data_IF_424076899440
#
_entry.id   IF_424076899440
#
_cell.length_a   1.000
_cell.length_b   1.000
_cell.length_c   1.000
_cell.angle_alpha   90.00
_cell.angle_beta   90.00
_cell.angle_gamma   90.00
#
_symmetry.space_group_name_H-M   'P 1'
#
loop_
_entity.id
_entity.type
_entity.pdbx_description
1 polymer ?
#
# COMPACT_ATOMS: atom_id res chain seq x y z
N UNK A 1 77.46 -7.13 16.88
CA UNK A 1 76.52 -6.93 18.67
C UNK A 1 74.94 -7.06 18.29
N UNK A 2 74.68 -8.69 18.25
CA UNK A 2 74.48 -9.42 19.13
C UNK A 2 72.57 -9.21 19.60
N UNK A 3 72.16 -10.55 19.14
CA UNK A 3 71.76 -11.34 20.12
C UNK A 3 69.76 -10.71 20.55
N UNK A 4 69.02 -11.01 20.07
CA UNK A 4 68.30 -12.70 20.05
C UNK A 4 67.11 -12.83 20.23
N UNK A 5 66.14 -13.53 19.30
CA UNK A 5 65.29 -14.69 19.33
C UNK A 5 64.75 -14.87 20.39
N UNK A 6 63.36 -14.84 19.75
CA UNK A 6 62.71 -16.10 20.13
C UNK A 6 61.02 -16.31 19.75
N UNK A 7 60.89 -17.18 18.36
CA UNK A 7 59.99 -17.52 18.35
C UNK A 7 59.67 -18.98 18.99
N UNK A 8 58.21 -19.10 19.36
CA UNK A 8 57.83 -20.50 18.59
C UNK A 8 56.73 -20.71 18.01
N UNK A 9 55.90 -21.46 17.21
CA UNK A 9 55.29 -22.68 16.57
C UNK A 9 54.24 -22.25 17.23
N UNK A 10 53.16 -23.16 16.27
CA UNK A 10 52.46 -24.04 15.66
C UNK A 10 52.04 -24.87 16.84
N UNK A 11 50.41 -25.24 16.52
CA UNK A 11 49.83 -26.62 16.22
C UNK A 11 48.71 -26.09 15.76
N UNK A 12 48.40 -26.81 14.32
CA UNK A 12 47.44 -27.88 13.52
C UNK A 12 46.50 -28.02 14.74
N UNK A 13 45.14 -27.88 14.09
CA UNK A 13 44.26 -29.09 14.29
C UNK A 13 42.87 -28.34 13.45
N UNK A 14 42.35 -28.89 12.14
CA UNK A 14 41.40 -28.45 11.84
C UNK A 14 40.88 -30.27 11.97
N UNK A 15 39.51 -30.70 12.25
CA UNK A 15 38.95 -31.46 11.37
C UNK A 15 36.68 -31.05 11.20
N UNK A 16 37.25 -30.88 10.09
CA UNK A 16 35.66 -31.81 9.04
C UNK A 16 34.47 -31.04 9.92
N UNK A 17 33.53 -30.85 9.30
CA UNK A 17 32.45 -31.38 8.62
C UNK A 17 31.19 -31.10 10.07
N UNK A 18 30.79 -30.03 9.81
CA UNK A 18 28.67 -29.72 10.03
C UNK A 18 28.56 -29.26 9.41
N UNK A 19 27.82 -28.99 7.47
CA UNK A 19 26.51 -28.95 7.53
C UNK A 19 25.65 -28.15 8.51
N UNK A 20 25.52 -26.98 8.74
CA UNK A 20 24.87 -26.64 10.02
C UNK A 20 23.48 -25.58 9.17
N UNK A 21 22.66 -26.65 8.27
CA UNK A 21 21.33 -25.29 8.05
C UNK A 21 21.43 -24.42 8.53
N UNK A 22 21.10 -23.10 8.32
CA UNK A 22 20.65 -22.25 8.53
C UNK A 22 19.34 -22.15 9.03
N UNK A 23 18.37 -22.88 10.34
CA UNK A 23 17.35 -22.37 10.69
C UNK A 23 17.05 -21.00 10.72
N UNK A 24 16.11 -20.79 9.55
CA UNK A 24 15.85 -19.62 9.59
C UNK A 24 14.70 -20.12 10.41
N UNK A 25 15.04 -18.67 11.86
CA UNK A 25 14.23 -18.62 13.06
C UNK A 25 13.64 -17.46 12.70
N UNK A 26 12.01 -18.13 12.51
CA UNK A 26 11.12 -17.48 12.39
C UNK A 26 11.00 -16.51 13.60
N UNK A 27 11.16 -15.54 13.09
CA UNK A 27 10.23 -14.27 14.66
C UNK A 27 8.94 -14.74 14.20
N UNK A 28 8.40 -15.59 14.65
CA UNK A 28 6.99 -15.38 15.28
C UNK A 28 6.71 -14.51 16.21
N UNK A 29 6.33 -12.79 15.75
CA UNK A 29 6.36 -12.12 16.78
C UNK A 29 5.72 -12.29 17.58
N UNK A 30 5.49 -11.98 18.77
CA UNK A 30 4.37 -12.02 19.77
C UNK A 30 3.94 -10.95 19.09
N UNK A 31 2.59 -11.06 18.71
CA UNK A 31 0.99 -10.74 18.15
C UNK A 31 0.92 -9.91 20.13
N UNK A 32 1.49 -8.69 20.29
CA UNK A 32 1.46 -8.34 21.28
C UNK A 32 -0.31 -7.88 21.15
N UNK A 33 -1.42 -8.77 22.08
CA UNK A 33 -2.66 -8.43 21.72
C UNK A 33 -3.30 -6.80 22.91
N UNK A 34 -2.73 -6.05 21.42
CA UNK A 34 -3.61 -4.82 21.93
C UNK A 34 -4.46 -4.59 22.17
N UNK A 35 -5.31 -4.59 23.50
CA UNK A 35 -6.46 -4.37 23.90
C UNK A 35 -6.63 -2.79 23.87
N UNK A 36 -7.52 -1.99 22.72
CA UNK A 36 -8.24 -0.85 23.28
C UNK A 36 -9.73 -0.44 22.67
N UNK A 37 -10.23 0.51 23.43
CA UNK A 37 -11.07 0.75 22.71
C UNK A 37 -11.30 1.86 21.68
N UNK A 38 -12.11 2.49 20.66
CA UNK A 38 -11.99 2.53 19.55
C UNK A 38 -13.00 3.89 20.10
N UNK A 39 -13.60 4.14 20.79
CA UNK A 39 -14.23 5.12 21.45
C UNK A 39 -14.57 5.07 22.98
N UNK A 40 -13.40 5.23 23.81
CA UNK A 40 -13.17 5.19 25.23
C UNK A 40 -14.15 6.13 25.88
N UNK A 41 -14.29 7.41 25.30
CA UNK A 41 -15.78 8.46 26.01
C UNK A 41 -16.44 7.71 26.07
N UNK A 42 -17.31 6.93 25.62
CA UNK A 42 -18.40 6.17 26.09
C UNK A 42 -18.87 5.67 26.82
N UNK A 43 -17.24 5.23 27.81
CA UNK A 43 -17.09 4.43 29.42
C UNK A 43 -17.24 5.38 30.03
N UNK A 44 -17.88 6.54 29.77
CA UNK A 44 -18.41 7.97 31.25
C UNK A 44 -19.95 7.26 31.22
N UNK A 45 -20.77 6.97 30.38
CA UNK A 45 -21.89 6.28 30.17
C UNK A 45 -21.85 5.14 31.62
N UNK A 46 -21.11 4.85 32.20
CA UNK A 46 -21.07 3.27 33.38
C UNK A 46 -21.43 3.93 34.36
N UNK A 47 -21.03 5.23 34.52
CA UNK A 47 -21.44 6.37 35.46
C UNK A 47 -22.73 6.12 35.90
N UNK A 48 -23.49 6.16 34.73
CA UNK A 48 -25.83 6.53 34.94
C UNK A 48 -25.80 4.63 35.36
N UNK A 49 -25.01 3.78 35.36
CA UNK A 49 -25.76 2.48 36.48
C UNK A 49 -25.44 2.88 37.34
N UNK A 50 -24.43 3.22 38.32
CA UNK A 50 -24.69 3.30 40.35
C UNK A 50 -26.03 4.32 40.40
N UNK A 51 -26.30 5.52 39.23
CA UNK A 51 -27.56 6.06 39.33
C UNK A 51 -28.41 5.40 39.55
N UNK A 52 -28.59 5.06 38.35
CA UNK A 52 -29.74 3.92 38.36
C UNK A 52 -29.99 3.04 39.53
N UNK A 53 -29.03 2.46 40.34
CA UNK A 53 -29.35 1.50 40.81
C UNK A 53 -29.35 2.65 42.36
N UNK A 54 -29.07 3.35 42.29
CA UNK A 54 -29.44 4.50 43.43
C UNK A 54 -31.02 4.59 43.36
N UNK A 55 -31.52 5.03 42.11
CA UNK A 55 -32.89 6.00 41.85
C UNK A 55 -34.13 3.94 42.30
N UNK A 56 -33.77 2.96 42.03
CA UNK A 56 -34.50 1.91 41.93
C UNK A 56 -34.20 1.40 43.74
N UNK A 57 -33.19 2.01 43.90
CA UNK A 57 -33.34 1.29 45.85
C UNK A 57 -34.36 2.32 46.84
N UNK A 58 -34.12 3.44 45.87
CA UNK A 58 -34.71 4.57 46.60
C UNK A 58 -36.53 4.74 46.50
N UNK A 59 -36.52 4.20 44.97
CA UNK A 59 -37.90 3.76 44.77
C UNK A 59 -38.24 2.55 45.37
N UNK A 60 -38.14 1.77 45.41
CA UNK A 60 -38.00 0.54 46.11
C UNK A 60 -38.18 0.88 47.95
N UNK A 61 -37.35 1.55 48.40
CA UNK A 61 -37.27 1.87 49.64
C UNK A 61 -38.95 2.90 50.35
N UNK A 62 -39.02 4.37 48.76
CA UNK A 62 -40.32 4.60 49.03
C UNK A 62 -41.89 3.88 48.84
N UNK A 63 -41.69 2.82 47.97
CA UNK A 63 -43.07 1.87 47.96
C UNK A 63 -42.92 0.96 49.04
N UNK A 64 -41.86 0.44 49.58
CA UNK A 64 -41.95 -0.31 51.07
C UNK A 64 -42.79 0.70 52.32
N UNK A 65 -41.85 2.04 52.20
CA UNK A 65 -42.76 3.24 53.14
C UNK A 65 -43.92 3.46 53.01
N UNK A 66 -44.83 3.31 51.89
CA UNK A 66 -46.44 3.82 51.52
C UNK A 66 -46.32 2.60 51.59
N UNK A 67 -46.56 1.11 51.54
CA UNK A 67 -47.11 0.20 51.62
C UNK A 67 -47.63 -0.16 52.77
N UNK A 68 -46.62 0.07 54.09
CA UNK A 68 -46.04 0.18 55.40
C UNK A 68 -47.54 0.95 56.26
N UNK A 69 -47.57 2.08 55.10
CA UNK A 69 -48.93 2.92 56.10
C UNK A 69 -50.16 2.66 55.48
N UNK A 70 -50.47 1.71 54.60
CA UNK A 70 -51.62 0.73 54.15
C UNK A 70 -52.50 -0.08 55.14
N UNK A 71 -50.86 -0.81 55.68
CA UNK A 71 -51.55 -2.04 57.03
C UNK A 71 -50.30 -2.68 57.37
N UNK A 72 -50.56 -3.50 58.25
CA UNK A 72 -49.86 -4.70 58.53
C UNK A 72 -48.76 -5.43 57.45
N UNK A 73 -47.78 -4.97 56.96
CA UNK A 73 -47.02 -5.75 55.72
C UNK A 73 -47.13 -7.22 55.48
N UNK A 74 -47.13 -8.15 57.05
CA UNK A 74 -47.95 -9.52 56.51
C UNK A 74 -49.13 -10.06 55.85
N UNK A 75 -49.89 -8.91 56.53
CA UNK A 75 -51.64 -9.05 55.60
C UNK A 75 -51.49 -9.01 54.57
N UNK A 76 -50.60 -7.59 54.05
CA UNK A 76 -50.34 -7.02 52.35
C UNK A 76 -49.97 -8.19 51.74
N UNK A 77 -49.17 -9.01 52.31
CA UNK A 77 -47.95 -10.16 51.66
C UNK A 77 -49.37 -11.05 51.26
N UNK A 78 -50.21 -11.89 52.24
CA UNK A 78 -50.69 -12.51 51.62
C UNK A 78 -52.05 -12.04 50.99
N UNK A 79 -52.55 -11.07 50.85
CA UNK A 79 -53.42 -10.42 49.77
C UNK A 79 -52.69 -10.22 48.52
N UNK A 80 -51.32 -10.01 48.33
CA UNK A 80 -50.94 -9.89 46.82
C UNK A 80 -50.07 -11.02 46.25
N UNK A 81 -50.22 -12.78 46.99
CA UNK A 81 -49.22 -13.49 46.55
C UNK A 81 -48.86 -13.62 44.86
N UNK A 82 -49.49 -12.87 44.05
CA UNK A 82 -48.45 -12.47 42.49
C UNK A 82 -47.30 -11.61 42.26
N UNK A 83 -46.62 -10.88 43.71
CA UNK A 83 -46.04 -10.01 43.55
C UNK A 83 -44.85 -10.65 44.22
N UNK A 84 -43.86 -10.89 43.29
CA UNK A 84 -42.33 -11.42 44.02
C UNK A 84 -41.47 -10.49 43.90
N UNK A 85 -40.96 -9.67 45.14
CA UNK A 85 -39.93 -8.86 44.85
C UNK A 85 -38.49 -9.50 44.53
N UNK A 86 -38.12 -10.51 44.57
CA UNK A 86 -37.41 -11.28 43.99
C UNK A 86 -36.86 -11.18 42.64
N UNK A 87 -38.52 -11.06 41.21
CA UNK A 87 -38.24 -11.14 40.14
C UNK A 87 -38.70 -9.46 39.52
N UNK A 88 -38.82 -8.81 40.57
CA UNK A 88 -38.29 -7.23 39.70
C UNK A 88 -36.78 -7.05 40.08
N UNK A 89 -36.42 -7.37 41.14
CA UNK A 89 -34.94 -7.31 41.27
C UNK A 89 -33.99 -7.97 40.41
N UNK A 90 -34.15 -9.23 40.23
CA UNK A 90 -33.73 -10.20 38.90
C UNK A 90 -33.76 -9.14 37.58
N UNK A 91 -35.40 -8.63 37.11
CA UNK A 91 -35.44 -8.32 35.91
C UNK A 91 -34.18 -6.63 35.91
N UNK A 92 -34.42 -6.17 36.79
CA UNK A 92 -33.49 -5.21 37.09
C UNK A 92 -31.85 -5.21 37.01
N UNK A 93 -31.76 -6.49 37.65
CA UNK A 93 -30.41 -7.11 37.60
C UNK A 93 -29.77 -7.30 35.96
N UNK A 94 -30.73 -7.91 35.06
CA UNK A 94 -30.97 -8.14 33.54
C UNK A 94 -30.58 -7.10 32.65
N UNK A 95 -31.61 -5.92 32.74
CA UNK A 95 -31.33 -4.39 32.30
C UNK A 95 -30.03 -4.16 32.59
N UNK A 96 -29.64 -3.91 33.77
CA UNK A 96 -28.52 -3.45 34.07
C UNK A 96 -27.58 -3.97 33.87
N UNK A 97 -27.43 -5.20 33.49
CA UNK A 97 -26.26 -6.05 32.56
C UNK A 97 -26.36 -5.64 31.44
N UNK A 98 -27.20 -5.55 31.10
CA UNK A 98 -27.67 -5.49 29.55
C UNK A 98 -27.46 -3.80 28.97
N UNK A 99 -27.55 -2.65 29.59
CA UNK A 99 -27.01 -1.77 30.00
C UNK A 99 -25.75 -1.54 29.66
N UNK A 100 -24.71 -2.19 30.61
CA UNK A 100 -23.20 -2.14 30.50
C UNK A 100 -22.68 -2.88 29.24
N UNK A 101 -23.73 -3.63 29.12
CA UNK A 101 -23.05 -4.63 27.81
C UNK A 101 -23.40 -3.97 26.42
N UNK A 102 -24.06 -3.27 26.45
CA UNK A 102 -24.48 -2.07 25.61
C UNK A 102 -23.86 -1.04 25.60
N UNK A 103 -23.12 -0.19 26.66
CA UNK A 103 -22.11 0.54 26.16
C UNK A 103 -20.93 0.52 26.46
N UNK A 104 -20.08 -0.89 26.25
CA UNK A 104 -19.39 -1.73 26.07
C UNK A 104 -19.24 -1.74 24.43
N UNK A 105 -19.99 -2.59 24.19
CA UNK A 105 -20.62 -2.38 23.18
C UNK A 105 -20.43 -1.04 21.79
N UNK A 106 -21.08 0.19 22.31
CA UNK A 106 -20.62 1.10 21.88
C UNK A 106 -19.14 1.87 21.80
N UNK A 107 -18.78 1.37 23.12
CA UNK A 107 -17.10 1.89 22.97
C UNK A 107 -16.47 1.20 21.89
N UNK A 108 -16.76 0.01 21.53
CA UNK A 108 -16.17 -0.69 19.98
C UNK A 108 -14.87 -1.30 20.72
N UNK A 109 -15.24 -2.32 21.55
CA UNK A 109 -13.60 -3.05 21.96
C UNK A 109 -12.87 -3.84 21.08
N UNK A 110 -11.26 -3.49 20.48
CA UNK A 110 -10.76 -3.98 19.38
C UNK A 110 -9.79 -4.83 20.27
N UNK A 111 -9.47 -6.30 19.24
CA UNK A 111 -8.56 -6.95 19.78
C UNK A 111 -7.25 -7.40 18.45
N UNK A 112 -6.53 -7.31 18.80
CA UNK A 112 -5.78 -7.54 17.79
C UNK A 112 -5.90 -6.70 17.00
N UNK A 113 -4.41 -6.56 15.90
CA UNK A 113 -4.12 -6.33 14.16
C UNK A 113 -4.35 -7.36 13.57
N UNK A 114 -5.02 -7.16 12.61
CA UNK A 114 -5.28 -8.00 11.33
C UNK A 114 -3.96 -7.59 10.23
N UNK A 115 -3.30 -7.61 10.18
CA UNK A 115 -2.48 -7.24 8.89
C UNK A 115 -3.10 -7.47 7.59
N UNK A 116 -4.03 -6.58 7.22
CA UNK A 116 -4.83 -7.06 5.57
C UNK A 116 -3.35 -6.37 4.72
N UNK A 117 -2.35 -7.57 4.35
CA UNK A 117 -1.91 -7.08 3.30
C UNK A 117 -2.76 -6.32 2.17
N UNK A 118 -2.80 -5.03 1.72
CA UNK A 118 -3.67 -4.99 0.56
C UNK A 118 -2.34 -5.29 -0.61
N UNK A 119 -3.12 -6.16 -1.69
CA UNK A 119 -1.91 -6.18 -2.82
C UNK A 119 -1.82 -5.31 -3.48
N UNK A 120 -0.40 -4.94 -3.80
CA UNK A 120 0.03 -3.97 -4.49
C UNK A 120 -0.46 -4.05 -5.77
N UNK A 121 -1.23 -2.71 -6.00
CA UNK A 121 -2.29 -2.64 -7.07
C UNK A 121 -1.54 -2.35 -8.78
N UNK A 122 0.09 -2.63 -8.64
CA UNK A 122 0.89 -2.07 -9.72
C UNK A 122 1.06 -0.82 -9.83
N UNK A 123 2.02 -0.61 -11.00
CA UNK A 123 2.67 0.33 -11.57
C UNK A 123 1.86 1.02 -12.84
N UNK A 124 1.74 2.22 -12.42
CA UNK A 124 1.20 2.97 -14.24
C UNK A 124 2.86 3.80 -14.97
N UNK A 125 3.21 2.68 -15.58
CA UNK A 125 4.30 3.11 -16.47
C UNK A 125 4.22 3.90 -17.69
N UNK A 126 5.35 5.06 -17.81
CA UNK A 126 5.02 5.55 -18.90
C UNK A 126 6.14 5.68 -19.99
N UNK A 127 6.41 4.45 -20.71
CA UNK A 127 7.64 4.61 -21.74
C UNK A 127 7.80 5.99 -22.23
N UNK A 128 9.19 6.37 -22.28
CA UNK A 128 9.37 7.60 -23.29
C UNK A 128 10.63 7.62 -23.63
N UNK A 129 10.13 7.33 -25.09
CA UNK A 129 11.22 6.70 -26.01
C UNK A 129 11.65 7.47 -27.38
N UNK A 130 13.08 8.16 -27.21
CA UNK A 130 13.68 8.99 -28.21
C UNK A 130 13.81 8.16 -29.44
N UNK A 131 12.94 8.89 -30.58
CA UNK A 131 13.49 8.25 -31.94
C UNK A 131 13.74 9.26 -33.18
N UNK A 132 14.68 10.18 -32.51
CA UNK A 132 15.51 10.93 -32.86
C UNK A 132 16.59 10.33 -34.31
N UNK A 133 17.12 11.00 -35.04
CA UNK A 133 17.97 10.09 -36.01
C UNK A 133 19.46 9.92 -35.34
N UNK A 134 19.91 10.36 -34.30
CA UNK A 134 20.89 9.76 -33.38
C UNK A 134 20.89 8.42 -32.85
N UNK A 135 19.57 8.22 -32.83
CA UNK A 135 19.30 7.21 -32.82
C UNK A 135 18.84 5.67 -33.33
N UNK A 136 19.63 6.17 -34.79
CA UNK A 136 20.18 5.26 -35.64
C UNK A 136 21.42 4.78 -35.44
N UNK A 137 22.22 5.21 -34.71
CA UNK A 137 23.63 5.19 -34.55
C UNK A 137 23.82 3.98 -34.15
N UNK A 138 24.92 3.04 -35.10
CA UNK A 138 25.30 1.49 -35.04
C UNK A 138 26.28 0.99 -34.16
N UNK A 139 26.49 1.98 -32.42
CA UNK A 139 27.05 1.52 -31.66
C UNK A 139 26.74 0.60 -30.49
N UNK A 140 25.11 0.22 -31.23
CA UNK A 140 25.02 -1.16 -30.45
C UNK A 140 23.75 -1.72 -31.57
N UNK A 141 24.40 -3.06 -31.71
CA UNK A 141 24.04 -4.21 -33.17
C UNK A 141 22.22 -3.97 -32.90
N UNK A 142 21.71 -3.93 -33.64
CA UNK A 142 21.94 -3.14 -34.97
C UNK A 142 21.81 -1.82 -34.56
N UNK A 143 21.22 -1.16 -34.17
CA UNK A 143 21.23 0.17 -33.64
C UNK A 143 20.71 0.29 -32.40
N UNK A 144 20.58 1.61 -32.10
CA UNK A 144 20.17 2.09 -30.48
C UNK A 144 18.49 1.68 -30.82
N UNK A 145 18.01 2.60 -31.45
CA UNK A 145 16.44 2.16 -31.41
C UNK A 145 15.71 0.68 -31.64
N UNK A 146 16.34 -0.23 -32.68
CA UNK A 146 16.40 -1.40 -32.79
C UNK A 146 16.10 -2.09 -31.50
N UNK A 147 17.66 -2.03 -30.51
CA UNK A 147 17.91 -2.43 -29.71
C UNK A 147 16.55 -1.73 -28.39
N UNK A 148 16.46 -0.81 -28.21
CA UNK A 148 15.70 -0.33 -27.53
C UNK A 148 14.19 -0.86 -27.66
N UNK A 149 13.57 -1.44 -28.83
CA UNK A 149 12.52 -1.90 -29.08
C UNK A 149 12.25 -3.46 -28.54
N UNK A 150 13.59 -4.51 -28.80
CA UNK A 150 13.79 -5.40 -28.01
C UNK A 150 13.60 -5.59 -26.90
N UNK A 151 14.32 -4.67 -26.05
CA UNK A 151 14.26 -4.31 -24.48
C UNK A 151 12.98 -4.27 -24.42
N UNK A 152 12.12 -3.16 -24.55
CA UNK A 152 10.88 -2.72 -24.27
C UNK A 152 10.10 -4.51 -24.17
N UNK A 153 10.45 -4.74 -25.36
CA UNK A 153 8.93 -6.04 -25.77
C UNK A 153 9.42 -6.88 -24.39
N UNK A 154 10.75 -7.36 -24.88
CA UNK A 154 11.14 -8.19 -23.20
C UNK A 154 10.44 -7.84 -21.72
N UNK A 155 10.85 -6.39 -21.50
CA UNK A 155 9.35 -5.83 -20.15
C UNK A 155 8.72 -6.36 -20.75
N UNK A 156 7.52 -6.19 -21.75
CA UNK A 156 6.34 -6.53 -21.34
C UNK A 156 5.80 -8.04 -21.31
N UNK A 157 7.00 -8.45 -21.44
CA UNK A 157 6.99 -10.30 -20.76
C UNK A 157 7.59 -10.03 -19.36
N UNK A 158 7.87 -9.50 -18.64
CA UNK A 158 8.05 -9.68 -17.98
C UNK A 158 6.45 -8.46 -16.77
N UNK A 159 6.07 -8.26 -17.10
CA UNK A 159 4.73 -7.33 -16.02
C UNK A 159 3.35 -8.28 -16.11
N UNK A 160 3.37 -7.93 -15.26
CA UNK A 160 1.48 -8.71 -14.91
C UNK A 160 0.47 -8.11 -14.17
N UNK A 161 0.69 -6.81 -13.97
CA UNK A 161 -0.01 -6.11 -12.78
C UNK A 161 -0.15 -4.51 -13.40
N UNK A 162 0.63 -4.19 -13.86
CA UNK A 162 1.34 -3.09 -14.12
C UNK A 162 0.10 -2.68 -15.66
N UNK A 163 0.39 -1.25 -15.40
CA UNK A 163 -0.26 -0.47 -16.71
C UNK A 163 1.00 -0.03 -17.31
N UNK A 164 1.09 -0.02 -19.02
CA UNK A 164 2.37 0.46 -19.75
C UNK A 164 1.51 1.39 -21.01
N UNK A 165 2.21 2.79 -20.94
CA UNK A 165 2.20 3.62 -21.97
C UNK A 165 3.40 3.94 -22.91
N UNK A 166 3.03 4.21 -23.62
CA UNK A 166 3.93 4.75 -25.04
C UNK A 166 3.94 5.70 -25.33
N UNK A 167 4.77 6.85 -25.02
CA UNK A 167 5.38 8.26 -26.21
C UNK A 167 6.48 7.80 -26.36
N UNK A 168 6.50 8.29 -27.88
CA UNK A 168 7.71 8.67 -29.08
C UNK A 168 8.27 9.97 -28.95
N UNK A 169 9.21 10.44 -29.06
CA UNK A 169 9.53 11.77 -29.13
C UNK A 169 10.88 11.70 -30.11
N UNK A 170 11.28 13.36 -31.04
CA UNK A 170 12.16 13.62 -31.17
C UNK A 170 12.05 14.73 -31.28
N UNK A 171 11.49 16.13 -31.88
CA UNK A 171 11.78 17.61 -32.13
C UNK A 171 10.32 17.77 -31.04
N UNK A 172 9.01 16.70 -31.43
CA UNK A 172 7.82 16.58 -30.94
C UNK A 172 7.54 15.26 -30.08
N UNK A 173 6.68 15.46 -29.00
CA UNK A 173 6.60 14.32 -28.73
C UNK A 173 5.32 13.69 -29.53
N UNK A 174 4.57 12.31 -29.57
CA UNK A 174 4.02 11.67 -29.73
C UNK A 174 3.14 10.92 -29.17
N UNK A 175 2.13 10.58 -28.22
CA UNK A 175 1.32 9.31 -27.37
C UNK A 175 0.97 8.16 -28.30
N UNK A 176 2.01 7.23 -28.77
CA UNK A 176 1.32 5.97 -29.29
C UNK A 176 0.59 5.14 -28.83
N UNK A 177 0.55 4.92 -27.50
CA UNK A 177 0.19 4.17 -26.29
C UNK A 177 -0.37 5.10 -25.25
N UNK A 178 -1.87 5.18 -25.00
CA UNK A 178 -2.39 5.37 -23.70
C UNK A 178 -1.94 4.40 -22.76
N UNK A 179 -1.99 4.98 -21.46
CA UNK A 179 -1.53 3.78 -20.42
C UNK A 179 -3.04 3.14 -20.24
N UNK A 180 -2.73 1.40 -20.68
CA UNK A 180 -3.34 -0.53 -20.65
C UNK A 180 -2.43 -1.05 -20.12
N UNK A 181 -3.48 -2.15 -19.90
CA UNK A 181 -3.08 -3.43 -19.18
C UNK A 181 -2.83 -4.52 -20.55
N UNK A 182 -3.23 -3.79 -21.70
CA UNK A 182 -3.17 -4.43 -23.15
C UNK A 182 -1.61 -4.63 -23.14
N UNK A 183 -0.86 -5.84 -22.81
CA UNK A 183 0.22 -6.21 -23.39
C UNK A 183 0.47 -6.49 -24.70
N UNK A 184 0.09 -7.56 -25.12
CA UNK A 184 0.03 -7.71 -26.64
C UNK A 184 -0.24 -6.16 -27.48
N UNK A 185 -1.01 -5.83 -27.33
CA UNK A 185 -1.24 -4.37 -27.78
C UNK A 185 0.21 -3.48 -27.78
N UNK A 186 0.45 -3.55 -26.08
CA UNK A 186 1.92 -2.75 -26.00
C UNK A 186 3.18 -3.12 -27.13
N UNK A 187 2.94 -4.75 -26.91
CA UNK A 187 3.89 -4.97 -27.77
C UNK A 187 4.21 -4.53 -29.48
N UNK A 188 2.74 -4.62 -30.16
CA UNK A 188 2.75 -4.35 -30.87
C UNK A 188 2.99 -3.02 -31.43
N UNK A 189 2.56 -1.76 -30.72
CA UNK A 189 3.27 -0.83 -31.49
C UNK A 189 4.14 -0.33 -30.62
N UNK A 190 5.00 -0.79 -29.95
CA UNK A 190 6.56 -0.70 -29.42
C UNK A 190 7.48 -1.34 -30.86
N UNK A 191 7.05 -2.45 -30.99
CA UNK A 191 7.72 -3.08 -32.71
C UNK A 191 7.53 -2.00 -33.97
N UNK A 192 6.80 -1.00 -33.83
CA UNK A 192 6.24 -0.23 -34.97
C UNK A 192 7.08 1.00 -34.66
N UNK A 193 7.93 1.06 -33.51
CA UNK A 193 8.38 2.39 -33.40
C UNK A 193 9.48 3.21 -34.80
N UNK A 194 9.84 3.76 -35.27
CA UNK A 194 10.82 4.42 -36.58
C UNK A 194 10.35 5.94 -36.16
N UNK A 195 11.52 6.12 -36.86
CA UNK A 195 12.08 7.80 -36.68
C UNK A 195 10.84 8.66 -37.75
N UNK A 196 9.95 7.95 -38.55
CA UNK A 196 9.32 8.50 -39.42
C UNK A 196 7.76 8.53 -38.46
N UNK A 197 7.70 8.56 -37.51
CA UNK A 197 6.32 8.35 -36.42
C UNK A 197 6.24 9.70 -36.01
N UNK A 198 7.55 10.81 -36.49
CA UNK A 198 7.78 12.07 -35.68
C UNK A 198 8.28 13.01 -36.80
N UNK A 199 7.51 13.92 -37.30
CA UNK A 199 7.69 15.11 -38.46
C UNK A 199 8.61 15.74 -38.21
N UNK A 200 9.06 16.34 -36.89
CA UNK A 200 9.89 17.53 -36.52
C UNK A 200 10.97 16.41 -36.22
N UNK A 201 12.50 16.45 -36.81
CA UNK A 201 13.52 16.03 -36.15
C UNK A 201 14.30 16.97 -34.95
N UNK A 202 15.25 16.49 -34.36
CA UNK A 202 15.91 17.35 -33.21
C UNK A 202 15.27 16.22 -32.05
N UNK A 203 15.54 16.65 -30.27
CA UNK A 203 15.91 16.15 -29.27
C UNK A 203 14.79 17.07 -28.22
N UNK A 204 13.30 17.07 -28.04
CA UNK A 204 13.52 17.85 -27.18
C UNK A 204 12.23 17.38 -25.80
N UNK A 205 13.80 16.61 -25.09
CA UNK A 205 13.22 15.94 -23.84
C UNK A 205 12.15 16.21 -23.26
N UNK A 206 12.23 17.75 -22.46
CA UNK A 206 11.18 18.45 -21.84
C UNK A 206 9.90 18.61 -22.01
N UNK A 207 9.72 18.78 -23.18
CA UNK A 207 8.20 18.37 -23.85
C UNK A 207 7.85 17.42 -24.20
N UNK A 208 8.59 16.28 -24.38
CA UNK A 208 8.63 14.83 -23.83
C UNK A 208 7.99 14.32 -22.71
N UNK A 209 8.46 14.24 -21.55
CA UNK A 209 8.14 14.56 -20.09
C UNK A 209 6.92 14.87 -19.62
N UNK A 210 6.96 16.34 -20.05
CA UNK A 210 5.92 17.10 -19.90
C UNK A 210 4.55 16.40 -20.67
N UNK A 211 4.74 15.82 -21.86
CA UNK A 211 3.80 14.73 -22.26
C UNK A 211 3.27 13.48 -21.63
N UNK A 212 4.24 12.84 -21.26
CA UNK A 212 4.14 12.09 -19.75
C UNK A 212 3.16 12.54 -18.64
N UNK A 213 3.85 13.42 -18.45
CA UNK A 213 2.84 14.09 -16.96
C UNK A 213 1.69 13.95 -17.49
N UNK A 214 1.10 14.67 -18.49
CA UNK A 214 -0.33 15.35 -18.60
C UNK A 214 -0.87 13.60 -19.12
N UNK A 215 -0.32 12.91 -19.79
CA UNK A 215 -0.73 11.43 -19.59
C UNK A 215 -0.97 10.78 -18.91
N UNK A 216 -0.74 10.97 -17.55
CA UNK A 216 -1.42 10.41 -16.38
C UNK A 216 -2.29 10.78 -16.26
N UNK A 217 -3.81 10.07 -16.40
CA UNK A 217 -5.48 10.68 -16.42
C UNK A 217 -5.64 11.09 -14.91
N UNK A 218 -5.91 12.44 -14.67
CA UNK A 218 -5.94 12.81 -13.16
C UNK A 218 -7.15 12.12 -12.21
N UNK A 219 -7.76 11.09 -12.56
CA UNK A 219 -9.07 10.49 -11.48
C UNK A 219 -8.73 8.91 -11.40
N UNK A 220 -7.18 8.52 -11.58
CA UNK A 220 -7.17 6.99 -10.91
C UNK A 220 -6.61 7.35 -9.40
N UNK A 221 -7.70 6.38 -9.05
CA UNK A 221 -7.58 6.50 -7.39
C UNK A 221 -6.33 5.83 -7.23
N UNK A 222 -6.25 7.24 -6.11
CA UNK A 222 -4.70 7.28 -5.00
C UNK A 222 -3.51 5.99 -4.79
N UNK A 223 -3.62 5.16 -5.60
CA UNK A 223 -3.25 3.41 -4.85
C UNK A 223 -2.20 3.41 -6.15
N UNK A 224 -2.17 3.78 -7.03
CA UNK A 224 -1.30 3.26 -8.15
C UNK A 224 0.31 4.53 -8.14
N UNK A 225 1.32 4.09 -8.09
CA UNK A 225 2.63 4.68 -7.99
C UNK A 225 2.82 4.93 -9.57
N UNK A 226 3.34 6.17 -9.87
CA UNK A 226 3.73 6.42 -11.05
C UNK A 226 5.33 6.38 -11.45
N UNK A 227 5.30 6.00 -12.90
CA UNK A 227 6.88 6.40 -13.18
C UNK A 227 6.92 6.64 -14.36
N UNK A 228 7.97 7.41 -14.71
CA UNK A 228 8.47 7.71 -16.64
C UNK A 228 9.97 6.62 -16.53
N UNK A 229 9.86 6.07 -17.80
CA UNK A 229 11.18 5.38 -18.03
C UNK A 229 11.43 5.95 -19.10
N UNK A 230 12.74 7.08 -19.40
CA UNK A 230 13.15 7.54 -20.42
C UNK A 230 13.81 7.26 -21.08
N UNK A 231 14.11 7.00 -22.40
CA UNK A 231 15.18 6.21 -23.01
C UNK A 231 15.33 7.09 -23.95
N UNK A 232 16.88 7.50 -24.57
CA UNK A 232 17.54 8.42 -24.74
C UNK A 232 19.09 8.50 -24.78
N UNK A 233 19.65 8.93 -25.88
CA UNK A 233 21.35 9.62 -25.76
C UNK A 233 21.44 10.61 -24.48
N UNK A 234 20.23 11.51 -24.78
CA UNK A 234 20.69 12.14 -23.57
C UNK A 234 20.74 14.06 -24.28
N UNK A 235 21.48 14.09 -25.63
CA UNK A 235 21.20 15.09 -26.34
C UNK A 235 20.11 15.93 -26.58
N UNK A 236 20.19 17.42 -25.40
CA UNK A 236 19.09 17.66 -25.45
C UNK A 236 19.21 19.18 -26.28
N UNK A 237 18.53 19.62 -27.30
CA UNK A 237 19.18 20.91 -27.79
C UNK A 237 17.69 21.67 -27.58
N UNK A 238 16.60 21.53 -27.09
CA UNK A 238 15.67 22.37 -27.30
C UNK A 238 14.81 23.27 -26.22
N UNK A 239 15.05 22.31 -25.33
CA UNK A 239 13.86 22.35 -23.76
C UNK A 239 14.72 22.55 -22.79
N UNK A 240 14.10 22.73 -21.59
CA UNK A 240 14.32 22.84 -20.08
C UNK A 240 14.19 21.24 -19.50
N UNK A 241 14.26 19.99 -19.93
CA UNK A 241 14.38 18.83 -19.38
C UNK A 241 14.32 18.84 -17.49
N UNK A 242 15.01 19.71 -16.93
CA UNK A 242 15.63 19.45 -15.49
C UNK A 242 14.38 20.62 -14.88
N UNK A 243 13.67 21.52 -16.13
CA UNK A 243 12.35 22.38 -15.01
C UNK A 243 10.94 21.11 -14.99
N UNK A 244 11.21 20.28 -16.42
CA UNK A 244 10.21 19.63 -16.25
C UNK A 244 9.98 18.68 -14.98
N UNK A 245 11.50 17.59 -14.72
CA UNK A 245 11.49 17.00 -13.85
C UNK A 245 11.36 17.50 -12.30
N UNK A 246 11.75 18.99 -11.66
CA UNK A 246 11.20 19.26 -10.91
C UNK A 246 9.89 18.99 -10.36
N UNK A 247 8.71 19.47 -11.29
CA UNK A 247 7.24 19.44 -11.68
C UNK A 247 6.95 17.70 -11.29
N UNK A 248 7.45 16.84 -12.02
CA UNK A 248 7.39 15.39 -11.65
C UNK A 248 7.81 15.30 -10.24
N UNK A 249 8.87 15.85 -9.71
CA UNK A 249 9.24 15.18 -8.17
C UNK A 249 7.95 16.51 -7.46
N UNK A 250 7.62 17.17 -8.52
CA UNK A 250 6.18 18.15 -7.08
C UNK A 250 4.90 17.14 -7.42
N UNK A 251 4.74 16.52 -8.43
CA UNK A 251 3.28 15.73 -8.29
C UNK A 251 3.70 13.71 -8.04
N UNK A 252 4.92 13.58 -7.21
CA UNK A 252 5.12 12.40 -6.51
C UNK A 252 5.60 11.32 -7.61
N UNK A 253 5.88 11.58 -8.94
CA UNK A 253 6.03 10.73 -10.16
C UNK A 253 7.54 10.79 -10.05
N UNK A 254 7.97 9.74 -10.24
CA UNK A 254 9.57 9.49 -10.19
C UNK A 254 9.93 9.09 -12.31
N UNK A 255 11.19 9.88 -12.44
CA UNK A 255 11.84 9.71 -13.43
C UNK A 255 13.19 8.39 -13.62
N UNK A 256 12.98 7.18 -14.00
CA UNK A 256 14.23 6.51 -14.60
C UNK A 256 14.75 7.06 -15.92
N UNK A 257 16.11 7.28 -15.81
CA UNK A 257 16.69 7.42 -17.08
C UNK A 257 17.35 6.13 -17.53
N UNK A 258 17.62 5.85 -18.94
CA UNK A 258 18.35 5.07 -19.51
C UNK A 258 19.08 5.46 -20.71
N UNK A 259 20.62 6.04 -20.30
CA UNK A 259 21.42 6.43 -21.71
C UNK A 259 21.64 5.43 -22.37
N UNK A 260 21.46 5.68 -23.99
CA UNK A 260 21.95 4.69 -24.87
C UNK A 260 22.90 5.27 -25.49
N UNK A 261 23.78 4.87 -25.83
CA UNK A 261 24.55 5.05 -26.45
C UNK A 261 26.57 5.19 -25.79
N UNK A 262 27.29 5.67 -26.33
CA UNK A 262 28.81 5.58 -25.89
C UNK A 262 29.64 6.58 -25.76
N UNK A 263 30.22 7.24 -24.82
CA UNK A 263 30.55 8.47 -24.61
C UNK A 263 32.00 9.01 -25.26
N UNK A 264 32.28 8.29 -26.18
CA UNK A 264 33.38 8.23 -27.58
C UNK A 264 32.11 8.63 -28.64
N UNK A 265 30.96 8.47 -28.59
CA UNK A 265 30.24 8.66 -29.72
C UNK A 265 29.92 7.58 -30.66
N UNK A 266 28.91 7.49 -31.63
CA UNK A 266 28.87 7.16 -33.38
C UNK A 266 28.85 7.55 -34.31
N UNK A 267 28.78 7.57 -35.20
CA UNK A 267 28.81 8.20 -36.67
C UNK A 267 27.32 7.99 -37.18
N UNK A 268 26.28 8.66 -37.38
CA UNK A 268 24.92 8.17 -37.42
C UNK A 268 24.75 8.22 -39.16
N UNK A 269 23.84 7.13 -39.43
CA UNK A 269 23.74 6.44 -40.78
C UNK A 269 22.46 6.32 -40.84
N UNK A 270 21.77 7.30 -41.75
CA UNK A 270 20.42 6.70 -43.17
C UNK A 270 20.29 5.91 -44.37
N UNK A 271 19.88 5.17 -44.52
CA UNK A 271 19.93 4.63 -45.91
C UNK A 271 20.93 4.08 -46.55
N UNK A 272 22.30 3.42 -45.53
CA UNK A 272 23.58 3.46 -45.76
C UNK A 272 24.57 4.68 -46.17
N UNK A 273 23.87 5.84 -45.82
CA UNK A 273 24.57 6.78 -46.47
C UNK A 273 25.21 8.09 -45.05
N UNK A 274 26.48 7.87 -44.34
CA UNK A 274 26.94 8.72 -43.02
C UNK A 274 26.21 10.33 -43.19
N UNK A 275 25.40 11.13 -42.14
CA UNK A 275 25.17 12.28 -41.97
C UNK A 275 25.93 13.38 -42.04
N UNK A 276 26.33 14.19 -42.78
CA UNK A 276 27.34 15.20 -42.39
C UNK A 276 26.90 16.28 -42.41
N UNK A 277 27.17 17.12 -40.95
CA UNK A 277 27.07 18.23 -41.13
C UNK A 277 27.36 19.87 -41.99
N UNK A 278 27.51 21.19 -41.92
CA UNK A 278 27.59 21.91 -43.02
C UNK A 278 28.85 22.50 -43.41
N UNK A 279 29.93 21.58 -42.78
CA UNK A 279 31.15 21.18 -43.32
C UNK A 279 31.72 19.80 -44.05
N UNK A 280 30.54 19.43 -43.71
CA UNK A 280 31.14 18.01 -44.55
C UNK A 280 32.15 16.83 -43.71
N UNK A 281 31.80 17.24 -42.33
CA UNK A 281 32.17 16.32 -41.56
C UNK A 281 31.27 15.45 -41.14
N UNK A 282 31.83 14.15 -40.62
CA UNK A 282 30.23 13.28 -40.26
C UNK A 282 29.90 13.48 -38.82
N UNK A 283 28.63 13.93 -38.67
CA UNK A 283 28.05 14.07 -37.38
C UNK A 283 28.48 12.90 -36.42
N UNK A 284 28.61 13.05 -35.40
CA UNK A 284 28.62 11.60 -34.48
C UNK A 284 27.84 12.14 -33.01
N UNK A 285 27.05 11.35 -32.75
CA UNK A 285 26.35 11.41 -31.21
C UNK A 285 26.90 10.80 -30.30
N UNK A 286 26.79 11.67 -29.06
CA UNK A 286 27.82 11.40 -28.37
C UNK A 286 26.57 10.94 -27.00
N UNK A 287 26.73 10.33 -25.82
CA UNK A 287 25.37 10.26 -24.90
C UNK A 287 26.01 11.23 -23.72
N UNK A 288 24.95 11.87 -23.40
CA UNK A 288 24.96 12.75 -22.35
C UNK A 288 24.55 12.28 -21.19
N UNK A 289 25.53 11.62 -20.37
CA UNK A 289 24.90 10.65 -18.77
C UNK A 289 24.84 12.02 -17.76
N UNK A 290 25.43 13.43 -18.10
CA UNK A 290 25.10 14.05 -16.81
C UNK A 290 23.78 14.77 -16.78
N UNK A 291 22.92 15.21 -17.68
CA UNK A 291 21.61 15.72 -17.52
C UNK A 291 20.43 14.55 -17.62
N UNK A 292 20.65 13.02 -17.98
CA UNK A 292 19.68 12.01 -17.30
C UNK A 292 20.23 11.68 -16.01
N UNK A 293 21.36 11.74 -15.51
CA UNK A 293 21.57 11.37 -14.11
C UNK A 293 21.06 12.51 -13.50
N UNK A 294 20.95 14.06 -13.65
CA UNK A 294 20.33 14.91 -12.83
C UNK A 294 18.89 14.77 -12.68
N UNK A 295 17.73 14.22 -13.99
CA UNK A 295 16.88 14.35 -14.25
C UNK A 295 15.85 13.09 -13.42
N UNK A 296 17.21 12.09 -13.45
CA UNK A 296 16.93 10.89 -11.97
C UNK A 296 16.68 11.45 -11.19
N UNK A 297 17.70 12.20 -10.47
CA UNK A 297 18.11 12.57 -8.48
C UNK A 297 16.95 13.43 -8.80
N UNK A 298 16.43 14.51 -9.00
CA UNK A 298 15.46 15.42 -9.04
C UNK A 298 14.25 14.73 -8.85
N UNK A 299 13.88 13.74 -8.73
CA UNK A 299 12.77 12.70 -8.73
C UNK A 299 12.65 11.50 -8.13
N UNK A 300 13.97 11.22 -7.65
CA UNK A 300 13.87 10.10 -6.73
C UNK A 300 14.52 8.59 -7.60
N UNK A 301 14.41 8.89 -8.45
CA UNK A 301 14.55 8.18 -9.87
C UNK A 301 15.76 7.27 -9.88
N UNK A 302 16.24 6.78 -10.95
CA UNK A 302 17.86 6.13 -10.97
C UNK A 302 17.91 6.41 -12.67
N UNK A 303 19.35 6.71 -12.67
CA UNK A 303 19.96 6.49 -14.10
C UNK A 303 20.69 4.80 -14.03
N UNK A 304 20.34 4.73 -15.27
CA UNK A 304 20.90 3.51 -16.15
C UNK A 304 21.60 3.66 -17.27
N UNK A 305 22.89 3.44 -17.04
CA UNK A 305 23.51 3.68 -18.83
C UNK A 305 23.47 1.68 -19.41
N UNK A 306 22.85 2.32 -21.00
CA UNK A 306 22.78 0.89 -21.49
C UNK A 306 24.44 0.78 -21.71
N UNK A 307 24.13 -1.01 -21.90
CA UNK A 307 25.41 -2.29 -22.13
C UNK A 307 25.72 -2.39 -23.61
N UNK A 308 26.08 -2.92 -24.46
CA UNK A 308 25.99 -4.10 -25.20
C UNK A 308 25.46 -5.47 -24.51
N UNK A 309 25.72 -5.82 -23.45
CA UNK A 309 24.69 -6.58 -22.91
C UNK A 309 23.37 -6.84 -22.70
N UNK A 310 23.42 -5.55 -21.71
CA UNK A 310 21.91 -4.81 -21.68
C UNK A 310 21.64 -3.40 -21.32
N UNK A 311 20.57 -3.29 -21.99
CA UNK A 311 19.66 -1.84 -21.61
C UNK A 311 19.55 -0.96 -20.51
N UNK A 312 19.40 -2.04 -19.44
CA UNK A 312 19.02 -1.76 -18.13
C UNK A 312 17.60 -1.44 -17.69
N UNK A 313 16.67 -1.95 -18.34
CA UNK A 313 15.70 -2.08 -18.20
C UNK A 313 15.20 -3.17 -17.16
N UNK A 314 15.78 -4.36 -17.23
CA UNK A 314 15.22 -5.22 -16.37
C UNK A 314 15.95 -4.68 -14.73
N UNK A 315 17.26 -3.81 -14.72
CA UNK A 315 17.55 -3.17 -13.54
C UNK A 315 17.17 -2.31 -12.97
N UNK A 316 15.73 -1.16 -13.57
CA UNK A 316 15.00 0.36 -13.21
C UNK A 316 13.68 -0.92 -12.68
N UNK A 317 13.28 -1.98 -13.53
CA UNK A 317 12.51 -2.75 -13.47
C UNK A 317 11.98 -3.21 -11.68
N UNK A 318 13.40 -3.91 -11.62
CA UNK A 318 13.92 -4.67 -10.01
C UNK A 318 14.00 -3.46 -9.32
N UNK A 319 14.25 -2.20 -9.64
CA UNK A 319 14.62 -1.34 -8.66
C UNK A 319 12.93 -0.46 -8.20
N UNK A 320 12.08 -0.35 -9.19
CA UNK A 320 10.58 -0.03 -9.08
C UNK A 320 10.08 -0.92 -8.42
N UNK A 321 10.15 -2.54 -8.42
CA UNK A 321 9.16 -3.51 -7.63
C UNK A 321 10.22 -3.46 -6.22
N UNK A 322 11.54 -3.49 -5.96
CA UNK A 322 11.90 -3.10 -4.25
C UNK A 322 11.36 -1.72 -3.70
N UNK A 323 11.37 -0.70 -4.13
CA UNK A 323 10.63 0.08 -3.51
C UNK A 323 9.20 0.25 -3.49
N UNK A 324 8.19 0.09 -4.27
CA UNK A 324 6.96 -0.58 -4.15
C UNK A 324 6.78 -1.49 -2.96
N UNK A 325 7.33 -2.52 -2.59
CA UNK A 325 7.67 -3.31 -1.67
C UNK A 325 8.00 -2.44 -0.29
N UNK A 326 8.95 -1.67 -0.38
CA UNK A 326 9.63 -0.97 0.40
C UNK A 326 7.95 0.23 1.01
N UNK A 327 7.66 0.81 0.11
CA UNK A 327 6.14 1.57 0.43
C UNK A 327 5.31 1.39 0.75
N UNK A 328 4.68 -0.15 0.24
CA UNK A 328 3.61 -0.92 0.62
C UNK A 328 3.91 -1.37 2.48
N UNK A 329 5.12 -1.86 2.56
CA UNK A 329 5.40 -1.99 3.74
C UNK A 329 5.23 -0.74 4.78
N UNK A 330 5.03 -0.28 4.74
CA UNK A 330 4.93 1.53 5.56
C UNK A 330 3.79 1.70 5.78
N UNK A 331 3.14 1.35 4.67
CA UNK A 331 1.79 1.54 4.21
C UNK A 331 0.68 0.49 5.11
N UNK A 332 1.38 -0.39 6.38
CA UNK A 332 0.78 -0.93 7.03
C UNK A 332 -0.38 -0.60 7.73
N UNK A 333 -1.59 -0.80 7.21
CA UNK A 333 -2.60 -0.19 8.10
C UNK A 333 -3.35 -1.46 8.77
N UNK A 334 -3.44 -0.92 9.80
CA UNK A 334 -3.75 -2.08 11.79
C UNK A 334 -5.15 -1.68 11.32
N UNK A 335 -5.71 -2.98 10.56
CA UNK A 335 -7.18 -3.02 10.79
C UNK A 335 -7.65 -3.58 12.21
N UNK A 336 -7.96 -3.42 13.31
CA UNK A 336 -8.49 -3.49 14.26
C UNK A 336 -9.62 -4.45 14.32
N UNK A 337 -9.73 -5.72 14.85
CA UNK A 337 -10.61 -6.65 14.33
C UNK A 337 -11.81 -5.93 15.66
N UNK A 338 -12.78 -5.66 15.47
CA UNK A 338 -13.74 -4.95 16.30
C UNK A 338 -14.76 -6.23 16.50
N UNK A 339 -15.06 -6.38 17.94
CA UNK A 339 -15.61 -7.16 18.62
C UNK A 339 -17.03 -6.89 19.12
N UNK A 340 -17.10 -5.40 18.83
CA UNK A 340 -18.81 -4.94 19.31
C UNK A 340 -19.83 -6.24 19.09
N UNK A 341 -20.32 -6.87 17.77
CA UNK A 341 -21.34 -7.45 17.48
C UNK A 341 -21.85 -8.49 18.90
N UNK A 342 -20.43 -9.23 19.39
CA UNK A 342 -20.63 -10.29 20.53
C UNK A 342 -21.52 -9.48 21.73
N UNK A 343 -21.00 -8.74 22.01
CA UNK A 343 -21.43 -7.70 22.59
C UNK A 343 -22.87 -7.53 22.87
N UNK A 344 -23.29 -7.16 21.44
CA UNK A 344 -24.34 -6.62 21.57
C UNK A 344 -25.60 -7.40 20.97
N UNK A 345 -25.13 -9.31 20.61
CA UNK A 345 -25.84 -9.89 20.57
C UNK A 345 -26.11 -10.62 22.21
N UNK A 346 -25.37 -10.41 22.63
CA UNK A 346 -25.75 -10.87 24.54
C UNK A 346 -26.13 -9.92 25.01
N UNK A 347 -26.35 -8.40 24.64
CA UNK A 347 -27.26 -7.40 25.58
C UNK A 347 -28.38 -7.37 24.73
N UNK A 348 -28.97 -8.27 23.50
CA UNK A 348 -30.16 -8.17 23.16
C UNK A 348 -30.98 -9.41 23.80
N UNK A 349 -30.02 -11.42 24.10
CA UNK A 349 -30.42 -11.78 24.67
C UNK A 349 -30.76 -11.52 25.80
N UNK A 350 -29.89 -10.85 26.53
CA UNK A 350 -30.60 -10.08 28.25
C UNK A 350 -31.75 -9.34 28.09
N UNK A 351 -32.23 -8.47 27.32
CA UNK A 351 -33.48 -7.40 26.93
C UNK A 351 -34.15 -8.63 26.86
N UNK A 352 -34.11 -9.72 25.87
CA UNK A 352 -35.53 -10.52 25.58
C UNK A 352 -35.44 -11.11 26.55
N UNK A 353 -34.74 -11.64 27.59
CA UNK A 353 -35.03 -12.49 28.55
C UNK A 353 -35.83 -11.49 29.49
N UNK A 354 -35.12 -10.42 30.00
CA UNK A 354 -36.10 -9.34 30.83
C UNK A 354 -37.38 -9.28 30.09
N UNK A 355 -37.50 -8.99 29.16
CA UNK A 355 -39.01 -8.82 28.25
C UNK A 355 -40.04 -10.36 28.54
N UNK A 356 -39.62 -10.52 28.71
CA UNK A 356 -39.96 -12.67 28.76
C UNK A 356 -40.26 -12.98 30.20
N UNK A 357 -39.13 -12.13 31.15
CA UNK A 357 -39.77 -12.46 32.53
C UNK A 357 -40.86 -11.29 32.63
N UNK A 358 -42.24 -11.82 32.98
CA UNK A 358 -43.44 -11.50 33.45
C UNK A 358 -42.98 -10.91 35.13
N UNK A 359 -43.46 -9.47 35.84
CA UNK A 359 -43.86 -9.16 36.74
C UNK A 359 -44.95 -10.21 37.69
N UNK A 360 -45.56 -10.73 37.35
CA UNK A 360 -46.88 -11.42 37.53
C UNK A 360 -46.13 -12.95 37.12
N UNK A 361 -47.03 -14.02 38.48
CA UNK A 361 -46.76 -15.25 37.95
C UNK A 361 -47.40 -15.93 36.98
N UNK A 362 -47.02 -16.35 36.02
CA UNK A 362 -47.17 -16.81 33.97
C UNK A 362 -47.49 -17.87 34.68
N UNK A 363 -49.18 -18.35 33.85
CA UNK A 363 -49.47 -20.00 34.13
C UNK A 363 -48.49 -20.87 33.30
N UNK A 364 -47.83 -20.46 32.22
CA UNK A 364 -47.61 -20.77 31.14
C UNK A 364 -45.94 -21.40 31.74
N UNK A 365 -44.90 -20.65 32.64
CA UNK A 365 -44.07 -21.05 33.25
C UNK A 365 -43.94 -21.69 34.73
N UNK A 366 -45.44 -21.92 34.95
CA UNK A 366 -45.23 -22.68 36.34
C UNK A 366 -44.49 -23.50 36.53
N UNK A 367 -44.42 -24.43 35.83
CA UNK A 367 -43.67 -26.48 35.27
C UNK A 367 -42.06 -25.53 35.57
N UNK A 368 -41.77 -24.42 36.07
CA UNK A 368 -40.70 -23.90 35.71
C UNK A 368 -39.85 -23.50 37.08
N UNK A 369 -40.34 -24.41 38.01
CA UNK A 369 -40.11 -23.63 39.84
C UNK A 369 -38.93 -23.23 40.04
N UNK A 370 -38.18 -22.74 39.57
CA UNK A 370 -36.55 -21.92 39.92
C UNK A 370 -36.66 -21.41 41.09
N UNK A 371 -37.80 -20.78 41.73
CA UNK A 371 -38.09 -20.21 42.69
C UNK A 371 -38.63 -20.73 43.88
N UNK A 372 -38.80 -21.79 44.44
CA UNK A 372 -39.47 -22.59 45.38
C UNK A 372 -38.85 -21.95 46.90
N UNK A 373 -39.18 -20.62 47.47
CA UNK A 373 -38.69 -20.92 48.81
C UNK A 373 -39.41 -21.77 49.96
N UNK A 374 -38.71 -22.12 50.75
CA UNK A 374 -39.12 -23.10 51.64
C UNK A 374 -40.51 -21.81 52.53
#
# INVERSE_FOLDING_TARGET
>A
MSLSDRHPRCLNANPAGRTGTANGKQYAGQAFVMFRFANPQYLWLLLAIPALVLIFWAAAARRRKRLARFGNPEVLEELMPEVSTGRTALKFILFCTAAVLLILAVARPQFGSKLREEKAQGVEMMLVVDVSNSMLAEDFEPNRLERTKYAINKLFDGLRQDRVGLIVFAGEPKVQLPITSDYRMAKAFAMRIDPSLVSVQGTAIGKALSQALLSFSGETEETHSRVIILVTDGENHEDDALAVAKRAAEMGIRIYTIGIGTPEGAPIQIGGEFIKDEKGDMVVSKLDEKMLSEVAQITGGAYVRSTKQSIGLDEIVKSINEMEQTELSMMRFEEFNEQYQYLLIAALVLLLAEFLLLDRRNPLLAHLNIFREK
#
